data_IF_254536711892
#
_entry.id   IF_254536711892
#
_cell.length_a   1.000
_cell.length_b   1.000
_cell.length_c   1.000
_cell.angle_alpha   90.00
_cell.angle_beta   90.00
_cell.angle_gamma   90.00
#
_symmetry.space_group_name_H-M   'P 1'
#
loop_
_entity.id
_entity.type
_entity.pdbx_description
1 polymer ?
#
# COMPACT_ATOMS: atom_id res chain seq x y z
N UNK A 1 -10.28 3.11 22.19
CA UNK A 1 -10.68 1.92 22.64
C UNK A 1 -9.04 0.68 22.36
N UNK A 2 -8.47 0.10 23.32
CA UNK A 2 -7.77 -0.42 22.47
C UNK A 2 -7.98 -2.31 22.41
N UNK A 3 -8.00 -2.21 20.92
CA UNK A 3 -8.36 -3.87 20.49
C UNK A 3 -7.00 -4.12 20.27
N UNK A 4 -6.94 -5.44 21.52
CA UNK A 4 -5.85 -6.87 21.43
C UNK A 4 -6.21 -7.75 21.11
N UNK A 5 -5.34 -8.24 20.03
CA UNK A 5 -5.22 -9.58 19.88
C UNK A 5 -4.04 -10.23 20.26
N UNK A 6 -4.16 -11.64 20.95
CA UNK A 6 -3.11 -12.78 21.43
C UNK A 6 -3.07 -13.77 19.91
N UNK A 7 -1.80 -13.51 19.67
CA UNK A 7 -1.51 -15.51 18.80
C UNK A 7 -1.44 -16.51 19.62
N UNK A 8 -2.40 -17.63 19.57
CA UNK A 8 -2.12 -18.97 20.43
C UNK A 8 -1.30 -19.50 20.29
N UNK A 9 0.04 -19.38 19.39
CA UNK A 9 0.99 -19.69 19.39
C UNK A 9 2.62 -19.36 19.35
N UNK A 10 3.54 -19.84 19.36
CA UNK A 10 4.64 -19.58 19.38
C UNK A 10 5.68 -18.43 18.07
N UNK A 11 6.29 -17.49 18.73
CA UNK A 11 6.65 -16.81 17.69
C UNK A 11 7.85 -17.79 17.05
N UNK A 12 7.67 -17.83 15.88
CA UNK A 12 8.92 -18.45 14.57
C UNK A 12 10.09 -17.83 14.39
N UNK A 13 11.21 -18.06 15.26
CA UNK A 13 12.12 -17.72 15.26
C UNK A 13 13.09 -18.38 14.20
N UNK A 14 13.14 -17.41 13.14
CA UNK A 14 13.71 -17.52 11.83
C UNK A 14 15.39 -18.27 12.11
N UNK A 15 15.33 -19.60 11.99
CA UNK A 15 17.47 -19.82 12.53
C UNK A 15 17.90 -19.47 11.05
N UNK A 16 19.00 -19.29 11.62
CA UNK A 16 19.93 -18.85 10.10
C UNK A 16 20.48 -19.62 9.39
N UNK A 17 20.07 -20.59 9.65
CA UNK A 17 20.58 -22.16 8.17
C UNK A 17 19.52 -22.22 7.36
N UNK A 18 19.52 -20.98 6.19
CA UNK A 18 18.90 -21.32 4.72
C UNK A 18 18.35 -22.91 4.78
N UNK A 19 17.07 -23.12 4.38
CA UNK A 19 15.79 -24.09 3.97
C UNK A 19 15.11 -22.91 3.05
N UNK A 20 15.38 -23.53 1.98
CA UNK A 20 14.34 -22.19 0.99
C UNK A 20 12.96 -22.68 1.75
N UNK A 21 12.70 -21.58 2.17
CA UNK A 21 10.79 -22.11 2.56
C UNK A 21 10.30 -21.75 0.96
N UNK A 22 9.57 -23.47 1.01
CA UNK A 22 8.00 -23.51 0.01
C UNK A 22 7.72 -21.76 -0.28
N UNK A 23 7.26 -21.93 -1.28
CA UNK A 23 6.43 -20.20 -1.45
C UNK A 23 5.13 -20.42 -0.96
N UNK A 24 4.92 -19.47 0.13
CA UNK A 24 4.05 -19.51 0.80
C UNK A 24 2.58 -19.66 0.13
N UNK A 25 2.38 -19.66 -1.27
CA UNK A 25 1.50 -19.47 -1.80
C UNK A 25 1.18 -20.79 -2.74
N UNK A 26 2.50 -21.65 -2.50
CA UNK A 26 2.14 -23.51 -3.31
C UNK A 26 0.81 -23.94 -3.38
N UNK A 27 0.65 -23.37 -1.72
CA UNK A 27 -0.89 -23.97 -0.84
C UNK A 27 -2.06 -23.63 -2.15
N UNK A 28 -2.41 -22.27 -2.23
CA UNK A 28 -3.49 -21.65 -2.44
C UNK A 28 -3.71 -22.16 -3.74
N UNK A 29 -5.10 -23.24 -3.90
CA UNK A 29 -5.73 -23.68 -4.98
C UNK A 29 -6.05 -22.49 -5.27
N UNK A 30 -5.96 -22.58 -6.90
CA UNK A 30 -6.18 -21.69 -7.90
C UNK A 30 -7.85 -21.62 -7.65
N UNK A 31 -8.78 -22.83 -7.48
CA UNK A 31 -10.26 -22.19 -7.19
C UNK A 31 -10.43 -21.60 -6.09
N UNK A 32 -9.78 -20.77 -5.52
CA UNK A 32 -10.59 -20.37 -3.86
C UNK A 32 -9.64 -18.41 -4.74
N UNK A 33 -10.57 -17.85 -5.42
CA UNK A 33 -10.40 -16.91 -5.93
C UNK A 33 -11.43 -16.02 -4.89
N UNK A 34 -11.07 -14.79 -3.90
CA UNK A 34 -11.75 -14.12 -3.24
C UNK A 34 -13.22 -13.77 -3.93
N UNK A 35 -14.38 -13.91 -3.52
CA UNK A 35 -15.54 -13.90 -3.69
C UNK A 35 -15.77 -11.98 -4.30
N UNK A 36 -15.97 -12.36 -5.60
CA UNK A 36 -15.97 -10.84 -6.58
C UNK A 36 -16.71 -9.70 -5.35
N UNK A 37 -15.77 -8.80 -4.97
CA UNK A 37 -16.13 -8.11 -3.98
C UNK A 37 -16.82 -7.25 -4.58
N UNK A 38 -18.27 -6.89 -4.55
CA UNK A 38 -19.75 -5.97 -4.92
C UNK A 38 -18.67 -4.52 -4.28
N UNK A 39 -18.16 -4.59 -3.37
CA UNK A 39 -17.72 -3.47 -2.38
C UNK A 39 -16.00 -3.66 -2.46
N UNK A 40 -14.98 -3.24 -3.49
CA UNK A 40 -13.65 -2.91 -3.28
C UNK A 40 -13.52 -2.64 -2.12
N UNK A 41 -12.25 -3.82 -1.27
CA UNK A 41 -11.56 -2.71 0.17
C UNK A 41 -11.22 -1.70 -0.22
N UNK A 42 -12.13 -0.62 0.86
CA UNK A 42 -11.91 0.15 1.20
C UNK A 42 -10.26 0.86 1.46
N UNK A 43 -9.55 -0.05 2.11
CA UNK A 43 -8.22 0.26 2.36
C UNK A 43 -7.50 -0.84 1.59
N UNK A 44 -6.49 -0.13 1.13
CA UNK A 44 -5.72 -0.82 0.06
C UNK A 44 -4.22 -0.58 0.32
N UNK A 45 -3.78 0.15 1.11
CA UNK A 45 -2.31 0.29 1.30
C UNK A 45 -2.65 1.49 2.90
N UNK A 46 -1.79 1.30 4.13
CA UNK A 46 -1.71 1.80 5.25
C UNK A 46 -0.41 2.22 5.67
N UNK A 47 0.16 3.20 5.99
CA UNK A 47 1.07 3.41 6.54
C UNK A 47 1.66 5.14 7.07
N UNK A 48 2.35 4.70 8.38
CA UNK A 48 2.38 5.66 9.57
C UNK A 48 3.28 6.28 8.88
N UNK A 49 3.20 8.09 8.27
CA UNK A 49 4.42 9.14 8.59
C UNK A 49 4.00 9.87 9.46
N UNK A 50 4.62 10.10 10.24
CA UNK A 50 5.23 11.37 11.35
C UNK A 50 4.15 11.03 12.28
N UNK A 51 3.15 11.70 12.86
CA UNK A 51 2.37 11.52 13.58
C UNK A 51 0.78 11.32 13.39
N UNK A 52 0.96 10.74 12.01
CA UNK A 52 -0.20 10.34 11.21
C UNK A 52 -0.06 9.13 10.57
N UNK A 53 -1.30 8.89 10.12
CA UNK A 53 -1.48 7.00 9.63
C UNK A 53 -2.23 7.70 7.94
N UNK A 54 -1.56 7.50 7.15
CA UNK A 54 -2.17 7.10 5.88
C UNK A 54 -2.74 6.01 5.45
N UNK A 55 -3.82 6.85 4.56
CA UNK A 55 -4.51 5.01 3.99
C UNK A 55 -4.69 5.58 2.78
N UNK A 56 -4.26 4.54 1.77
CA UNK A 56 -4.82 4.67 0.80
C UNK A 56 -5.93 3.83 0.28
N UNK A 57 -7.20 4.61 -0.29
CA UNK A 57 -8.10 3.64 -0.88
C UNK A 57 -8.27 3.33 -2.12
N UNK A 58 -9.11 2.26 -2.09
CA UNK A 58 -9.14 2.14 -3.44
C UNK A 58 -9.94 2.89 -4.69
N UNK A 59 -10.35 4.18 -3.94
CA UNK A 59 -11.11 5.16 -4.88
C UNK A 59 -9.40 5.87 -5.77
N UNK A 60 -9.98 5.87 -6.78
CA UNK A 60 -8.85 6.26 -7.68
C UNK A 60 -9.65 7.00 -9.06
N UNK A 61 -8.81 8.26 -9.73
CA UNK A 61 -9.34 9.02 -10.96
C UNK A 61 -8.05 8.88 -12.05
N UNK A 62 -8.70 9.54 -12.49
CA UNK A 62 -7.99 9.53 -14.29
C UNK A 62 -7.08 8.35 -14.51
N UNK A 63 -7.69 7.29 -14.55
CA UNK A 63 -7.07 5.78 -14.89
C UNK A 63 -5.77 5.99 -14.01
N UNK A 64 -5.94 5.89 -12.71
CA UNK A 64 -4.75 5.90 -11.55
C UNK A 64 -4.01 6.46 -11.37
N UNK A 65 -4.18 7.63 -12.22
CA UNK A 65 -3.21 9.07 -11.47
C UNK A 65 -3.54 9.75 -11.07
N UNK A 66 -4.44 9.49 -9.74
CA UNK A 66 -5.17 10.58 -8.85
C UNK A 66 -5.51 9.29 -7.58
N UNK A 67 -4.92 9.35 -6.56
CA UNK A 67 -5.31 8.25 -5.85
C UNK A 67 -5.75 9.01 -4.31
N UNK A 68 -6.98 8.68 -3.87
CA UNK A 68 -7.63 8.92 -2.73
C UNK A 68 -6.60 8.57 -1.38
N UNK A 69 -6.40 9.34 -0.60
CA UNK A 69 -5.63 9.04 0.64
C UNK A 69 -6.54 9.63 1.89
N UNK A 70 -6.53 9.39 2.17
CA UNK A 70 -7.26 9.51 4.16
C UNK A 70 -6.37 9.34 5.22
N UNK A 71 -6.40 10.18 5.68
CA UNK A 71 -5.31 10.68 6.85
C UNK A 71 -5.79 10.78 8.71
N UNK A 72 -5.27 9.75 9.55
CA UNK A 72 -6.09 9.45 10.49
C UNK A 72 -5.07 10.30 11.62
N UNK A 73 -5.26 10.50 12.67
CA UNK A 73 -4.18 10.46 13.95
C UNK A 73 -3.56 9.09 14.57
N UNK A 74 -2.86 8.92 14.89
CA UNK A 74 -2.51 7.45 15.66
C UNK A 74 -3.44 6.74 16.34
N UNK A 75 -4.36 7.58 16.89
CA UNK A 75 -5.29 6.88 17.91
C UNK A 75 -6.49 6.05 16.82
N UNK A 76 -6.81 6.50 15.48
CA UNK A 76 -7.48 6.34 14.39
C UNK A 76 -8.54 7.15 14.11
N UNK A 77 -8.27 8.41 14.79
CA UNK A 77 -9.47 9.27 14.27
C UNK A 77 -9.29 10.18 12.89
N UNK A 78 -10.02 10.08 12.26
CA UNK A 78 -10.42 10.98 10.76
C UNK A 78 -9.77 12.16 10.87
N UNK A 79 -8.52 12.47 10.50
CA UNK A 79 -8.36 14.74 10.32
C UNK A 79 -8.42 15.26 9.28
N UNK A 80 -8.11 14.32 7.71
CA UNK A 80 -8.13 14.85 6.54
C UNK A 80 -8.35 13.70 5.38
N UNK A 81 -8.62 14.56 4.37
CA UNK A 81 -8.74 13.05 2.90
C UNK A 81 -7.99 14.28 2.04
N UNK A 82 -7.07 13.74 1.01
CA UNK A 82 -6.85 14.65 -0.24
C UNK A 82 -6.52 13.09 -1.44
N UNK A 83 -6.59 14.29 -2.24
CA UNK A 83 -6.05 13.36 -4.15
C UNK A 83 -4.52 13.49 -4.04
N UNK A 84 -4.16 12.43 -4.07
CA UNK A 84 -2.00 12.44 -4.14
C UNK A 84 -2.45 12.63 -6.14
N UNK A 85 -2.02 13.26 -6.77
CA UNK A 85 -1.59 13.71 -7.81
C UNK A 85 -0.45 13.11 -8.53
N UNK A 86 -0.71 12.21 -9.75
CA UNK A 86 1.12 11.94 -10.14
C UNK A 86 1.34 12.86 -10.98
N UNK A 87 2.02 13.54 -11.50
CA UNK A 87 2.43 14.38 -12.37
C UNK A 87 2.42 14.46 -14.32
N UNK A 88 3.12 12.54 -13.90
CA UNK A 88 3.46 12.22 -15.59
C UNK A 88 2.42 11.81 -15.91
N UNK A 89 1.51 11.66 -17.39
CA UNK A 89 0.48 10.86 -18.07
C UNK A 89 1.48 10.11 -18.75
N UNK A 90 0.75 8.33 -18.92
CA UNK A 90 1.58 7.54 -19.42
C UNK A 90 2.05 6.60 -18.40
N UNK A 91 2.27 6.49 -17.22
CA UNK A 91 2.48 5.88 -16.51
C UNK A 91 1.39 4.74 -15.77
N UNK A 92 1.78 3.59 -15.51
CA UNK A 92 0.95 2.85 -14.16
C UNK A 92 1.46 3.00 -13.31
N UNK A 93 1.23 3.07 -11.95
CA UNK A 93 1.73 3.65 -10.27
C UNK A 93 0.99 2.17 -9.73
N UNK A 94 1.93 1.70 -9.00
CA UNK A 94 1.58 0.44 -7.99
C UNK A 94 0.99 1.19 -7.08
N UNK A 95 0.06 0.58 -6.71
CA UNK A 95 -0.75 0.43 -5.09
C UNK A 95 0.51 0.67 -3.66
N UNK A 96 1.57 -0.22 -4.52
CA UNK A 96 2.56 -0.67 -3.22
C UNK A 96 3.61 0.82 -2.92
N UNK A 97 3.65 1.44 -1.95
CA UNK A 97 4.60 2.30 -2.08
C UNK A 97 4.91 2.29 -0.28
N UNK A 98 5.92 3.30 -0.32
CA UNK A 98 6.63 3.37 0.64
C UNK A 98 6.85 4.74 1.38
N UNK A 99 6.69 5.37 2.32
CA UNK A 99 6.89 7.11 2.64
C UNK A 99 8.14 6.49 3.61
N UNK A 100 8.91 7.30 3.32
CA UNK A 100 10.28 7.53 4.24
C UNK A 100 9.71 8.97 5.32
N UNK A 101 10.87 8.83 6.35
CA UNK A 101 10.72 10.10 7.69
C UNK A 101 10.92 11.00 6.76
N UNK A 102 11.28 11.77 5.62
CA UNK A 102 12.06 12.54 5.17
C UNK A 102 11.11 13.10 4.17
N UNK A 103 9.62 12.16 4.41
CA UNK A 103 8.55 12.34 3.45
C UNK A 103 8.35 11.81 1.99
N UNK A 104 9.36 11.36 1.77
CA UNK A 104 9.51 11.05 -0.23
C UNK A 104 8.45 9.42 -0.11
N UNK A 105 8.17 9.61 -0.72
CA UNK A 105 6.84 8.60 -1.58
C UNK A 105 7.55 7.74 -2.40
N UNK A 106 7.89 6.46 -2.04
CA UNK A 106 8.32 5.60 -2.83
C UNK A 106 7.82 5.17 -3.49
N UNK A 107 7.04 5.29 -4.90
CA UNK A 107 6.38 4.51 -5.77
C UNK A 107 6.79 3.33 -7.04
N UNK A 108 6.57 2.39 -7.52
CA UNK A 108 7.14 1.57 -8.32
C UNK A 108 6.53 2.04 -9.59
N UNK A 109 6.52 2.59 -10.86
CA UNK A 109 5.60 3.06 -12.14
C UNK A 109 5.72 2.06 -12.79
N UNK A 110 5.15 1.98 -13.86
CA UNK A 110 5.67 1.24 -15.45
C UNK A 110 5.25 2.19 -16.38
N UNK A 111 6.18 2.13 -17.66
CA UNK A 111 6.35 2.95 -18.51
C UNK A 111 4.89 2.16 -19.76
N UNK A 112 3.57 2.84 -20.09
CA UNK A 112 2.72 1.73 -20.78
C UNK A 112 3.24 1.26 -22.27
N UNK A 113 4.28 2.17 -22.24
CA UNK A 113 4.51 2.12 -24.22
C UNK A 113 6.26 1.03 -24.22
N UNK A 114 6.57 1.36 -23.15
CA UNK A 114 7.92 -0.32 -23.13
C UNK A 114 7.80 -1.14 -22.09
N UNK A 115 6.73 -0.93 -21.28
CA UNK A 115 6.80 -2.22 -20.27
C UNK A 115 7.83 -1.71 -19.16
N UNK A 116 8.65 -0.89 -19.11
CA UNK A 116 9.87 -0.56 -18.30
C UNK A 116 9.73 0.33 -16.95
N UNK A 117 10.01 -1.32 -15.83
CA UNK A 117 9.74 -0.68 -14.89
C UNK A 117 10.52 0.33 -14.00
N UNK A 118 10.14 1.20 -13.42
CA UNK A 118 11.03 2.06 -12.58
C UNK A 118 10.29 2.23 -10.74
N UNK A 119 11.45 2.44 -10.21
CA UNK A 119 11.16 2.58 -9.07
C UNK A 119 11.44 4.20 -8.57
N UNK A 120 10.65 5.18 -8.37
CA UNK A 120 10.94 6.70 -8.45
C UNK A 120 10.17 7.56 -6.74
N UNK A 121 10.77 8.60 -6.41
CA UNK A 121 11.11 8.83 -5.21
C UNK A 121 9.59 10.85 -5.63
N UNK A 122 8.65 10.67 -4.74
CA UNK A 122 8.17 11.83 -5.14
C UNK A 122 7.97 12.84 -3.80
N UNK A 123 7.60 13.86 -3.70
CA UNK A 123 7.67 14.34 -2.36
C UNK A 123 6.21 15.55 -3.02
N UNK A 124 5.48 15.33 -1.58
CA UNK A 124 4.57 15.98 -1.44
C UNK A 124 4.87 17.84 -1.61
N UNK A 125 4.03 18.65 -2.53
CA UNK A 125 4.52 20.14 -2.47
C UNK A 125 3.40 20.85 -1.78
N UNK A 126 3.89 21.28 -0.65
CA UNK A 126 2.75 22.51 -0.21
C UNK A 126 2.44 24.00 -1.76
N UNK A 127 1.06 23.32 -2.07
CA UNK A 127 0.58 24.73 -2.97
C UNK A 127 -0.35 25.09 -2.08
#
# INVERSE_FOLDING_TARGET
>A
MERVFSRPYAPVKISEEGEEEPDPYEHISRQLQPPASKYFFDIVRLQIFQDTLWVKTSNEKDDGQKWQIDVFDLDGKYIDCFWLEFPKKGLTHSSRFAISNDGFISVTEENQDTGLINLVKYKLSDK
#
